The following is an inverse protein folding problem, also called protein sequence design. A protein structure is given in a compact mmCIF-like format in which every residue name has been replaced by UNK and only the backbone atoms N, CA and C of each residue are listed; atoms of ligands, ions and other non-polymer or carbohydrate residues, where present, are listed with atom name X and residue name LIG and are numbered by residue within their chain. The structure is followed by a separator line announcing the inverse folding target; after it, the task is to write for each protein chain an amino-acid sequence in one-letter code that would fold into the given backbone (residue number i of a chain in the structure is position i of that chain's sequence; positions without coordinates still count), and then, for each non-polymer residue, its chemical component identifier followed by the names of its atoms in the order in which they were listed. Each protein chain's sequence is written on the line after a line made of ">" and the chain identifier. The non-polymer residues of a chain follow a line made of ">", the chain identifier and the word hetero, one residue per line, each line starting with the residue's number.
data_IF_410741266080
#
_entry.id   IF_410741266080
#
_cell.length_a   1.000
_cell.length_b   1.000
_cell.length_c   1.000
_cell.angle_alpha   90.00
_cell.angle_beta   90.00
_cell.angle_gamma   90.00
#
_symmetry.space_group_name_H-M   'P 1'
#
loop_
_entity.id
_entity.type
_entity.pdbx_description
1 polymer ?
#
# COMPACT_ATOMS: atom_id res chain seq x y z
N UNK A 1 -3.94 14.54 28.33
CA UNK A 1 -5.18 12.96 28.60
C UNK A 1 -5.89 13.33 27.46
N UNK A 2 -5.72 12.17 26.35
CA UNK A 2 -6.58 12.06 25.36
C UNK A 2 -8.03 12.39 25.66
N UNK A 3 -9.13 13.22 24.32
CA UNK A 3 -10.13 13.40 24.86
C UNK A 3 -11.00 12.01 24.36
N UNK A 4 -12.05 11.55 25.12
CA UNK A 4 -12.81 11.02 25.23
C UNK A 4 -14.19 11.40 24.05
N UNK A 5 -14.46 10.14 23.22
CA UNK A 5 -15.87 10.83 22.51
C UNK A 5 -16.96 10.24 22.64
N UNK A 6 -18.24 10.91 21.95
CA UNK A 6 -19.24 10.08 21.83
C UNK A 6 -19.80 9.99 21.26
N UNK A 7 -20.62 8.32 20.52
CA UNK A 7 -21.21 7.60 19.74
C UNK A 7 -21.60 8.43 19.12
N UNK A 8 -22.29 9.63 18.95
CA UNK A 8 -22.89 10.99 18.17
C UNK A 8 -22.07 11.69 17.22
N UNK A 9 -20.74 11.97 18.35
CA UNK A 9 -19.67 12.89 17.78
C UNK A 9 -18.68 11.69 16.72
N UNK A 10 -18.37 10.34 16.68
CA UNK A 10 -17.72 9.81 16.11
C UNK A 10 -18.83 9.30 14.79
N UNK A 11 -20.21 9.38 15.14
CA UNK A 11 -20.63 9.09 13.79
C UNK A 11 -21.04 10.53 12.73
N UNK A 12 -20.68 11.88 13.19
CA UNK A 12 -20.66 13.11 12.62
C UNK A 12 -19.29 13.07 11.63
N UNK A 13 -18.44 12.50 12.37
CA UNK A 13 -17.04 12.84 11.78
C UNK A 13 -16.86 12.41 10.21
N UNK A 14 -16.29 13.12 9.55
CA UNK A 14 -16.51 12.81 8.11
C UNK A 14 -15.21 12.26 8.48
N UNK A 15 -15.04 11.07 8.17
CA UNK A 15 -13.60 10.05 7.79
C UNK A 15 -13.65 10.00 5.92
N UNK A 16 -12.69 9.95 5.60
CA UNK A 16 -12.34 10.25 4.30
C UNK A 16 -12.20 8.58 3.70
N UNK A 17 -12.47 8.37 2.60
CA UNK A 17 -12.96 7.02 2.29
C UNK A 17 -12.31 6.88 0.41
N UNK A 18 -12.08 5.67 -0.12
CA UNK A 18 -12.43 5.66 -1.23
C UNK A 18 -12.95 5.13 -2.28
N UNK A 19 -14.10 6.12 -2.70
CA UNK A 19 -15.56 5.71 -3.67
C UNK A 19 -14.59 4.92 -5.10
N UNK A 20 -14.68 3.62 -4.68
CA UNK A 20 -14.30 2.60 -5.78
C UNK A 20 -15.50 2.41 -6.63
N UNK A 21 -15.36 2.10 -7.55
CA UNK A 21 -16.26 1.72 -8.63
C UNK A 21 -16.21 0.38 -8.93
N UNK A 22 -17.58 0.06 -9.85
CA UNK A 22 -17.28 -1.61 -10.81
C UNK A 22 -16.62 -2.76 -9.83
N UNK A 23 -16.09 -3.25 -10.20
CA UNK A 23 -15.25 -4.68 -9.67
C UNK A 23 -14.43 -4.45 -8.58
N UNK A 24 -13.66 -3.23 -8.32
CA UNK A 24 -13.20 -2.79 -7.23
C UNK A 24 -14.33 -2.39 -5.76
N UNK A 25 -15.23 -2.12 -6.79
CA UNK A 25 -16.19 -2.02 -5.50
C UNK A 25 -17.13 -2.91 -4.99
N UNK A 26 -17.06 -3.77 -5.78
CA UNK A 26 -17.55 -5.36 -5.37
C UNK A 26 -16.72 -6.02 -4.46
N UNK A 27 -15.33 -5.58 -4.87
CA UNK A 27 -14.22 -6.61 -3.94
C UNK A 27 -13.91 -5.75 -3.04
N UNK A 28 -14.06 -4.77 -2.75
CA UNK A 28 -13.52 -3.81 -1.49
C UNK A 28 -14.14 -2.87 -0.70
N UNK A 29 -15.35 -2.46 -1.63
CA UNK A 29 -16.94 -1.77 -1.18
C UNK A 29 -16.18 -0.25 -0.83
N UNK A 30 -16.10 0.59 0.05
CA UNK A 30 -15.97 1.69 0.17
C UNK A 30 -14.95 2.09 1.57
N UNK A 31 -13.62 1.58 1.19
CA UNK A 31 -12.63 1.57 2.07
C UNK A 31 -12.12 2.81 3.24
N UNK A 32 -11.75 3.23 3.97
CA UNK A 32 -10.99 4.11 4.41
C UNK A 32 -9.66 4.53 4.00
N UNK A 33 -9.55 5.96 3.44
CA UNK A 33 -8.29 6.11 2.28
C UNK A 33 -6.77 6.44 3.63
N UNK A 34 -6.59 6.23 4.36
CA UNK A 34 -5.78 5.85 5.48
C UNK A 34 -5.37 4.95 5.63
N UNK A 35 -4.43 4.55 6.40
CA UNK A 35 -3.81 3.57 7.33
C UNK A 35 -3.10 2.23 6.61
N UNK A 36 -3.23 0.98 6.95
CA UNK A 36 -2.43 0.26 6.41
C UNK A 36 -3.26 -1.10 5.71
N UNK A 37 -2.78 -1.22 4.30
CA UNK A 37 -3.20 -2.69 3.24
C UNK A 37 -2.64 -3.65 3.65
N UNK A 38 -2.17 -5.03 3.61
CA UNK A 38 -1.40 -5.88 3.21
C UNK A 38 -1.53 -7.02 2.52
N UNK A 39 -0.65 -7.32 1.29
CA UNK A 39 -1.18 -8.28 0.24
C UNK A 39 -0.02 -9.25 -0.06
N UNK A 40 -0.71 -10.13 0.47
CA UNK A 40 0.53 -11.17 0.44
C UNK A 40 0.84 -12.88 -0.53
N UNK A 41 1.87 -13.09 -1.02
CA UNK A 41 1.05 -14.65 -1.44
C UNK A 41 2.55 -15.27 -1.74
N UNK A 42 2.47 -16.43 -2.61
CA UNK A 42 3.63 -17.07 -2.95
C UNK A 42 4.78 -16.58 -3.52
N UNK A 43 5.45 -17.00 -4.18
CA UNK A 43 6.16 -16.25 -5.19
C UNK A 43 5.77 -16.63 -6.68
N UNK A 44 5.37 -15.88 -7.70
CA UNK A 44 4.77 -16.26 -8.97
C UNK A 44 3.22 -16.01 -9.48
N UNK A 45 2.76 -15.84 -7.90
CA UNK A 45 1.42 -15.73 -8.12
C UNK A 45 0.46 -14.40 -8.05
N UNK A 46 0.98 -13.21 -8.63
CA UNK A 46 0.53 -12.61 -9.48
C UNK A 46 0.49 -11.48 -8.65
N UNK A 47 1.46 -11.30 -7.60
CA UNK A 47 1.22 -10.14 -6.36
C UNK A 47 1.21 -8.72 -7.23
N UNK A 48 2.45 -8.73 -7.78
CA UNK A 48 2.99 -7.54 -8.35
C UNK A 48 2.11 -6.99 -9.50
N UNK A 49 1.80 -7.94 -10.15
CA UNK A 49 0.42 -7.41 -10.91
C UNK A 49 -0.61 -7.00 -10.49
N UNK A 50 -1.49 -7.56 -9.44
CA UNK A 50 -2.63 -7.16 -8.23
C UNK A 50 -1.85 -5.86 -7.99
N UNK A 51 -0.85 -5.65 -7.25
CA UNK A 51 -0.63 -4.15 -6.38
C UNK A 51 -0.48 -3.15 -7.63
N UNK A 52 0.33 -3.51 -8.93
CA UNK A 52 0.40 -2.33 -9.95
C UNK A 52 -0.74 -2.28 -10.30
N UNK A 53 -2.38 -3.19 -10.67
CA UNK A 53 -3.51 -2.74 -11.07
C UNK A 53 -3.80 -2.28 -10.14
N UNK A 54 -3.62 -2.24 -8.59
CA UNK A 54 -4.38 -1.23 -7.46
C UNK A 54 -3.76 -0.09 -7.89
N UNK A 55 -2.49 0.05 -7.66
CA UNK A 55 -2.07 1.84 -8.29
C UNK A 55 -2.94 2.55 -9.25
N UNK A 56 -2.74 1.57 -10.33
CA UNK A 56 -4.09 2.63 -11.16
C UNK A 56 -5.11 2.71 -10.66
N UNK A 57 -5.41 1.98 -10.31
CA UNK A 57 -7.31 2.39 -9.58
C UNK A 57 -6.68 3.76 -8.67
N UNK A 58 -5.88 3.44 -7.38
CA UNK A 58 -5.16 4.46 -6.68
C UNK A 58 -5.57 5.78 -7.60
N UNK A 59 -4.32 6.26 -8.63
CA UNK A 59 -4.15 6.99 -9.25
C UNK A 59 -5.85 7.45 -9.90
N UNK A 60 -6.69 7.38 -9.64
CA UNK A 60 -8.48 8.20 -10.04
C UNK A 60 -8.76 8.93 -8.59
N UNK A 61 -8.23 8.61 -7.76
CA UNK A 61 -8.34 9.12 -5.97
C UNK A 61 -7.07 9.85 -5.72
N UNK A 62 -5.95 9.48 -6.18
CA UNK A 62 -4.82 10.60 -5.41
C UNK A 62 -3.56 10.28 -6.62
N UNK A 63 -2.58 10.91 -5.85
CA UNK A 63 -1.09 10.52 -6.15
C UNK A 63 -0.75 9.15 -5.56
N UNK A 64 0.16 8.47 -6.28
CA UNK A 64 0.46 6.95 -5.64
C UNK A 64 2.06 6.94 -5.93
N UNK A 65 2.63 6.46 -4.90
CA UNK A 65 4.02 6.52 -5.24
C UNK A 65 4.23 4.53 -5.37
N UNK A 66 5.08 4.36 -5.78
CA UNK A 66 4.98 2.52 -5.97
C UNK A 66 6.66 2.51 -5.70
N UNK A 67 7.68 2.60 -4.42
CA UNK A 67 8.76 1.78 -4.32
C UNK A 67 9.29 0.25 -4.71
N UNK A 68 9.83 0.04 -5.45
CA UNK A 68 10.00 -1.39 -6.31
C UNK A 68 11.05 -1.40 -5.18
N UNK A 69 11.28 -1.86 -4.11
CA UNK A 69 12.60 -2.33 -3.71
C UNK A 69 13.51 -3.74 -3.75
N UNK A 70 12.32 -4.54 -4.52
CA UNK A 70 12.38 -6.18 -5.07
C UNK A 70 12.78 -6.25 -6.40
N UNK A 71 12.11 -5.57 -7.21
CA UNK A 71 12.53 -5.80 -8.13
C UNK A 71 13.32 -4.24 -9.10
N UNK A 72 13.46 -3.62 -8.61
CA UNK A 72 14.10 -2.06 -9.27
C UNK A 72 13.16 -1.89 -10.31
N UNK A 73 14.08 -1.18 -11.29
CA UNK A 73 13.79 -1.05 -12.74
C UNK A 73 13.98 -2.15 -13.16
N UNK A 74 13.53 -3.57 -13.48
CA UNK A 74 13.93 -4.42 -14.40
C UNK A 74 13.03 -4.82 -15.32
N UNK A 75 13.06 -5.53 -16.17
CA UNK A 75 12.37 -5.69 -17.71
C UNK A 75 11.07 -6.27 -17.12
N UNK A 76 11.04 -7.24 -16.22
CA UNK A 76 9.86 -7.36 -15.82
C UNK A 76 8.92 -6.51 -15.11
N UNK A 77 9.37 -5.84 -14.03
CA UNK A 77 8.90 -4.36 -13.85
C UNK A 77 8.53 -3.51 -14.92
N UNK A 78 9.15 -3.08 -15.56
CA UNK A 78 8.25 -2.54 -17.11
C UNK A 78 7.69 -3.11 -17.86
N UNK A 79 7.52 -4.43 -17.97
CA UNK A 79 6.50 -5.68 -18.67
C UNK A 79 5.28 -5.16 -17.88
N UNK A 80 5.02 -5.44 -16.49
CA UNK A 80 4.26 -5.33 -15.46
C UNK A 80 3.22 -3.84 -15.86
N UNK A 81 4.36 -2.74 -16.00
CA UNK A 81 3.37 -1.26 -16.25
C UNK A 81 2.95 -1.22 -17.46
N UNK A 82 3.30 -1.82 -18.57
CA UNK A 82 3.01 -2.08 -19.94
C UNK A 82 1.80 -2.65 -20.30
N UNK A 83 1.60 -3.59 -19.38
CA UNK A 83 0.31 -4.43 -19.08
C UNK A 83 -0.62 -3.95 -18.34
N UNK A 84 -0.54 -3.22 -17.28
CA UNK A 84 -1.09 -2.46 -16.59
C UNK A 84 -1.50 -1.03 -17.00
N UNK A 85 -0.93 -0.84 -18.09
CA UNK A 85 -1.33 0.43 -19.21
C UNK A 85 -1.11 2.00 -18.24
N UNK A 86 0.06 1.62 -17.10
CA UNK A 86 0.35 2.48 -16.70
C UNK A 86 0.99 4.21 -16.61
N UNK A 87 1.30 4.08 -18.57
CA UNK A 87 0.89 5.40 -18.99
C UNK A 87 -0.09 5.90 -19.30
N UNK A 88 -1.04 5.65 -19.10
CA UNK A 88 -2.11 6.61 -18.99
C UNK A 88 -2.53 7.08 -17.18
N UNK A 89 -1.66 6.64 -16.60
CA UNK A 89 -1.93 7.14 -14.85
C UNK A 89 -1.05 8.28 -15.24
N UNK A 90 -0.56 9.21 -16.53
CA UNK A 90 0.50 10.76 -15.87
C UNK A 90 0.16 11.45 -14.73
N UNK A 91 1.09 11.68 -14.09
CA UNK A 91 1.32 13.03 -13.43
C UNK A 91 0.30 12.34 -12.09
N UNK A 92 -0.17 11.29 -11.85
CA UNK A 92 -0.52 11.00 -10.43
C UNK A 92 0.07 9.31 -10.12
N UNK A 93 1.06 8.82 -11.04
CA UNK A 93 2.17 7.76 -10.27
C UNK A 93 3.32 8.12 -10.56
N UNK A 94 4.12 7.68 -9.93
CA UNK A 94 5.68 7.55 -9.68
C UNK A 94 6.57 6.37 -9.23
N UNK A 95 7.47 6.56 -9.87
CA UNK A 95 8.23 5.13 -9.39
C UNK A 95 9.58 5.38 -8.91
N UNK A 96 9.69 4.84 -7.47
CA UNK A 96 10.84 4.99 -6.66
C UNK A 96 11.70 3.74 -6.76
N UNK A 97 13.18 3.72 -7.25
CA UNK A 97 13.76 2.91 -7.31
C UNK A 97 14.61 1.82 -6.38
N UNK A 98 14.07 1.65 -5.63
CA UNK A 98 14.56 1.14 -3.82
C UNK A 98 14.96 2.25 -3.01
N UNK A 99 14.40 2.93 -2.92
CA UNK A 99 14.54 4.53 -2.04
C UNK A 99 14.22 3.53 -0.92
N UNK A 100 15.53 3.64 0.08
CA UNK A 100 15.33 3.50 1.67
C UNK A 100 14.19 4.06 2.06
N UNK A 101 13.68 3.20 3.30
CA UNK A 101 12.81 4.22 4.18
C UNK A 101 12.74 5.49 4.94
N UNK A 102 14.48 5.47 5.03
CA UNK A 102 14.42 6.81 5.73
C UNK A 102 14.40 7.77 4.68
N UNK A 103 14.59 7.63 3.05
CA UNK A 103 14.42 8.95 2.11
C UNK A 103 13.16 8.77 1.92
N UNK A 104 12.05 8.08 1.63
CA UNK A 104 10.95 7.51 1.67
C UNK A 104 9.92 8.60 2.29
N UNK A 105 10.77 8.35 3.86
CA UNK A 105 10.04 9.43 4.97
C UNK A 105 10.51 10.47 4.59
N UNK A 106 11.48 11.40 4.36
CA UNK A 106 11.71 12.50 4.21
C UNK A 106 11.30 13.37 2.98
N UNK A 107 10.82 11.95 2.05
CA UNK A 107 9.73 12.33 0.45
C UNK A 107 8.53 12.37 1.38
N UNK A 108 8.19 12.05 1.93
CA UNK A 108 6.67 12.06 2.45
C UNK A 108 6.16 13.38 3.31
N UNK A 109 7.25 13.77 3.96
CA UNK A 109 7.53 15.06 4.72
C UNK A 109 7.06 16.43 3.83
N UNK A 110 7.33 16.40 2.09
CA UNK A 110 7.13 16.91 1.81
C UNK A 110 5.48 17.51 1.05
N UNK A 111 5.35 18.87 0.49
CA UNK A 111 4.17 19.45 0.20
C UNK A 111 4.13 18.31 -1.08
N UNK A 112 2.52 18.25 -1.09
CA UNK A 112 1.97 17.76 -2.20
C UNK A 112 2.80 16.23 -2.31
N UNK A 113 3.32 15.30 -1.37
CA UNK A 113 3.59 14.25 -1.66
C UNK A 113 2.35 13.17 -2.08
N UNK A 114 2.94 11.57 -1.96
CA UNK A 114 1.78 10.43 -2.99
C UNK A 114 0.81 11.06 -1.45
N UNK A 115 -0.23 10.16 -1.63
CA UNK A 115 -1.58 10.39 -0.76
C UNK A 115 -1.59 8.38 -0.62
N UNK A 116 -1.31 8.02 -1.50
CA UNK A 116 -0.74 6.61 -1.38
C UNK A 116 0.36 6.15 -1.73
N UNK A 117 1.43 5.29 -0.79
CA UNK A 117 2.25 4.68 -0.90
C UNK A 117 2.53 2.94 -1.13
N UNK A 118 2.93 2.01 -2.00
CA UNK A 118 3.04 1.34 -2.32
C UNK A 118 4.49 0.72 -2.03
N UNK A 119 4.99 -0.28 -1.37
CA UNK A 119 6.21 -0.85 -0.97
C UNK A 119 6.32 -2.05 -1.26
N UNK A 120 6.90 -2.38 -2.30
CA UNK A 120 6.84 -3.83 -2.89
C UNK A 120 8.69 -4.37 -2.69
N UNK A 121 9.03 -5.17 -1.57
CA UNK A 121 8.22 -5.83 -0.66
C UNK A 121 8.66 -5.32 0.81
N UNK A 122 7.85 -6.03 1.58
CA UNK A 122 8.14 -5.37 3.23
C UNK A 122 9.30 -6.03 3.65
N UNK A 123 9.58 -7.59 3.19
CA UNK A 123 10.85 -7.75 3.69
C UNK A 123 12.15 -7.29 3.04
N UNK A 124 12.20 -6.29 2.24
CA UNK A 124 13.52 -5.67 1.42
C UNK A 124 13.54 -4.59 2.19
N UNK A 125 12.39 -4.19 2.69
CA UNK A 125 12.80 -2.63 3.91
C UNK A 125 13.45 -2.70 4.94
N UNK A 126 14.35 -4.19 5.76
CA UNK A 126 14.30 -4.21 6.99
C UNK A 126 14.15 -4.10 7.93
N UNK A 127 12.55 -3.51 7.93
CA UNK A 127 11.78 -3.02 8.71
C UNK A 127 11.45 -3.87 9.92
N UNK A 128 11.34 -3.61 11.07
CA UNK A 128 11.03 -4.35 11.94
C UNK A 128 9.67 -4.21 12.50
N UNK A 129 8.69 -4.62 13.76
CA UNK A 129 7.38 -4.37 13.90
C UNK A 129 7.43 -2.43 14.64
N UNK A 130 8.62 -2.11 14.97
CA UNK A 130 8.14 -1.02 15.80
C UNK A 130 8.78 0.61 14.66
N UNK A 131 9.23 0.10 14.02
CA UNK A 131 9.96 0.97 12.64
C UNK A 131 8.59 0.74 12.29
N UNK A 132 7.98 -0.09 11.53
CA UNK A 132 6.94 -0.24 10.50
C UNK A 132 5.68 0.77 11.74
N UNK A 133 5.58 0.83 12.68
CA UNK A 133 4.43 1.28 13.61
C UNK A 133 4.32 2.78 13.66
N UNK A 134 6.37 2.99 13.81
CA UNK A 134 6.68 4.69 13.48
C UNK A 134 6.22 5.27 12.42
N UNK A 135 6.11 4.63 11.22
CA UNK A 135 5.89 4.93 9.81
C UNK A 135 4.87 5.10 9.70
N UNK A 136 3.88 4.40 9.88
CA UNK A 136 2.11 4.27 9.78
C UNK A 136 1.78 5.54 10.58
N UNK A 137 2.07 5.87 12.00
CA UNK A 137 1.98 6.93 13.24
C UNK A 137 2.30 8.44 12.50
N UNK A 138 3.49 8.27 11.83
CA UNK A 138 4.38 9.18 11.17
C UNK A 138 3.07 10.11 10.25
N UNK A 139 2.38 9.33 9.29
CA UNK A 139 2.14 9.92 8.16
C UNK A 139 0.43 9.47 8.39
N UNK A 140 -0.79 9.59 9.14
CA UNK A 140 -1.74 9.34 9.63
C UNK A 140 -2.81 9.69 8.05
N UNK A 141 -2.26 10.03 7.51
CA UNK A 141 -3.21 11.13 6.63
C UNK A 141 -2.70 10.36 5.09
N UNK A 142 -2.16 8.90 5.34
CA UNK A 142 -1.52 8.40 3.84
C UNK A 142 -1.97 6.85 4.06
N UNK A 143 -1.77 6.40 2.89
CA UNK A 143 -2.08 4.82 2.92
C UNK A 143 -1.06 4.13 2.06
N UNK A 144 -0.36 3.35 3.39
CA UNK A 144 0.24 2.55 2.97
C UNK A 144 -0.26 0.62 2.90
N UNK A 145 0.31 0.55 1.52
CA UNK A 145 0.04 -1.08 0.78
C UNK A 145 1.74 -1.88 0.74
N UNK A 146 1.34 -2.56 1.68
CA UNK A 146 2.47 -3.60 1.57
C UNK A 146 2.68 -4.60 0.72
N UNK A 147 3.95 -5.15 0.07
CA UNK A 147 3.24 -6.53 -0.23
C UNK A 147 4.54 -7.49 0.02
N UNK A 148 4.09 -8.60 0.56
CA UNK A 148 5.03 -9.20 1.88
C UNK A 148 5.26 -10.57 0.25
N UNK A 149 5.68 -11.28 0.94
CA UNK A 149 6.16 -12.38 0.82
C UNK A 149 5.24 -13.47 1.79
N UNK A 150 4.98 -15.04 1.02
CA UNK A 150 4.28 -15.78 1.96
C UNK A 150 5.30 -16.87 2.28
N UNK A 151 4.48 -17.15 3.28
CA UNK A 151 5.27 -18.97 3.69
C UNK A 151 3.68 -19.63 4.10
N UNK A 152 3.51 -20.54 3.03
CA UNK A 152 1.96 -21.28 2.93
C UNK A 152 0.80 -20.22 2.71
N UNK A 153 0.30 -20.13 3.79
CA UNK A 153 -0.95 -19.32 3.67
C UNK A 153 -0.44 -18.11 4.69
N UNK A 154 0.40 -17.81 5.11
CA UNK A 154 1.01 -16.85 6.20
C UNK A 154 2.06 -15.75 5.54
N UNK A 155 1.87 -14.28 5.65
CA UNK A 155 2.88 -13.43 5.15
C UNK A 155 4.25 -14.18 6.50
N UNK A 156 5.68 -14.03 5.14
CA UNK A 156 6.31 -14.31 5.61
C UNK A 156 6.83 -13.26 6.33
N UNK A 157 7.73 -14.01 7.71
CA UNK A 157 8.51 -13.26 8.82
C UNK A 157 7.68 -12.99 9.84
N UNK A 158 8.75 -12.77 10.95
CA UNK A 158 7.33 -12.21 12.24
C UNK A 158 7.32 -10.89 11.89
N UNK A 159 7.83 -9.76 11.40
CA UNK A 159 7.03 -8.49 10.86
C UNK A 159 6.24 -8.06 10.04
N UNK A 160 5.96 -9.28 8.99
CA UNK A 160 5.05 -9.31 8.27
C UNK A 160 3.68 -9.83 8.49
N UNK A 161 3.98 -10.90 9.91
CA UNK A 161 2.50 -11.44 10.29
C UNK A 161 1.87 -10.41 11.65
N UNK A 162 2.97 -9.77 12.45
CA UNK A 162 2.46 -8.17 12.87
C UNK A 162 1.97 -7.39 12.34
N UNK A 163 2.06 -7.12 10.68
CA UNK A 163 1.59 -6.03 9.90
C UNK A 163 0.13 -7.12 9.29
N UNK A 164 0.05 -7.57 9.18
CA UNK A 164 -0.98 -8.41 8.98
C UNK A 164 -2.25 -8.74 10.06
N UNK A 165 -1.56 -8.86 11.30
CA UNK A 165 -2.89 -8.16 12.63
C UNK A 165 -3.38 -6.59 12.25
N UNK A 166 -2.16 -6.09 11.95
CA UNK A 166 -2.39 -4.47 12.62
C UNK A 166 -3.02 -3.83 11.04
N UNK A 167 -3.24 -4.44 10.20
CA UNK A 167 -3.89 -4.03 8.71
C UNK A 167 -5.14 -3.99 8.61
N UNK A 168 -5.71 -2.70 7.98
CA UNK A 168 -6.78 -2.34 7.61
C UNK A 168 -7.71 -3.27 6.81
N UNK A 169 -6.78 -3.73 5.69
CA UNK A 169 -7.41 -4.57 4.63
C UNK A 169 -6.47 -5.58 4.30
N UNK A 170 -6.57 -6.89 4.17
CA UNK A 170 -5.56 -8.03 4.17
C UNK A 170 -5.72 -8.64 3.21
N UNK A 171 -4.91 -9.07 1.95
CA UNK A 171 -5.39 -9.17 0.37
C UNK A 171 -4.40 -10.33 0.73
N UNK A 172 -4.66 -11.90 0.25
CA UNK A 172 -4.29 -13.39 0.10
C UNK A 172 -4.14 -13.31 -1.46
N UNK A 173 -3.15 -13.16 -2.19
CA UNK A 173 -3.21 -13.52 -3.55
C UNK A 173 -2.60 -14.88 -4.07
N UNK A 174 -3.50 -15.78 -4.43
CA UNK A 174 -3.60 -17.14 -4.68
C UNK A 174 -3.61 -17.13 -5.89
N UNK A 175 -3.31 -18.42 -7.05
CA UNK A 175 -3.83 -19.58 -7.74
C UNK A 175 -3.44 -19.21 -8.83
N UNK A 176 -2.46 -18.95 -9.36
CA UNK A 176 -2.06 -18.87 -10.99
C UNK A 176 -1.87 -19.96 -11.46
#
# INVERSE_FOLDING_TARGET
>A
MERAYSPSEILKKKIPSIPFEGVWRDAFGEPGRTGVWLIWGESANGKSSFAMQLARELTKHGKVAYNSLEESLSLSFQNNMRRCRMEEARGRFLVLDREPIEALTERLKRQRSPDFVIIDSLQYTGMNYKEYKKLKEQFPNKLFVFVSHADGEKPKGSTAVSVQYDADMKILVQGY
#
